data_IF_316629453503
#
_entry.id   IF_316629453503
#
_cell.length_a   1.000
_cell.length_b   1.000
_cell.length_c   1.000
_cell.angle_alpha   90.00
_cell.angle_beta   90.00
_cell.angle_gamma   90.00
#
_symmetry.space_group_name_H-M   'P 1'
#
loop_
_entity.id
_entity.type
_entity.pdbx_description
1 polymer ?
#
# COMPACT_ATOMS: atom_id res chain seq x y z
N UNK A 1 -16.46 -5.55 -16.33
CA UNK A 1 -16.39 -6.28 -17.33
C UNK A 1 -16.13 -7.52 -17.76
N UNK A 2 -16.92 -8.51 -18.10
CA UNK A 2 -16.96 -9.98 -18.51
C UNK A 2 -16.32 -10.49 -19.69
N UNK A 3 -15.07 -10.83 -19.69
CA UNK A 3 -15.02 -11.35 -21.07
C UNK A 3 -15.65 -12.59 -21.86
N UNK A 4 -16.32 -12.74 -22.98
CA UNK A 4 -16.81 -13.62 -23.87
C UNK A 4 -15.77 -14.44 -23.99
N UNK A 5 -14.70 -14.55 -23.59
CA UNK A 5 -13.95 -16.13 -24.36
C UNK A 5 -13.75 -16.77 -23.29
N UNK A 6 -12.78 -15.79 -21.71
CA UNK A 6 -12.11 -16.40 -21.04
C UNK A 6 -13.44 -16.42 -19.55
N UNK A 7 -14.34 -15.65 -19.73
CA UNK A 7 -15.73 -16.18 -18.95
C UNK A 7 -15.38 -14.93 -17.63
N UNK A 8 -14.13 -14.59 -16.93
CA UNK A 8 -13.61 -14.08 -16.04
C UNK A 8 -14.22 -12.37 -16.26
N UNK A 9 -14.47 -11.90 -15.21
CA UNK A 9 -14.50 -10.48 -14.78
C UNK A 9 -13.43 -9.50 -14.97
N UNK A 10 -13.45 -8.73 -15.65
CA UNK A 10 -12.06 -7.76 -15.85
C UNK A 10 -12.19 -6.36 -15.70
N UNK A 11 -11.57 -5.54 -15.20
CA UNK A 11 -11.26 -4.29 -15.23
C UNK A 11 -11.35 -3.32 -17.17
N UNK A 12 -12.32 -2.41 -17.03
CA UNK A 12 -12.88 -1.84 -18.47
C UNK A 12 -11.27 -1.71 -19.40
N UNK A 13 -10.12 -1.23 -18.56
CA UNK A 13 -8.97 -0.81 -18.83
C UNK A 13 -8.14 -2.69 -19.69
N UNK A 14 -8.56 -3.54 -19.25
CA UNK A 14 -8.29 -4.88 -20.30
C UNK A 14 -8.88 -4.93 -21.40
N UNK A 15 -9.57 -4.40 -21.44
CA UNK A 15 -10.58 -4.28 -23.42
C UNK A 15 -10.03 -3.45 -23.93
N UNK A 16 -10.46 -3.27 -25.13
CA UNK A 16 -10.18 -2.32 -26.29
C UNK A 16 -10.84 -1.16 -25.57
N UNK A 17 -10.13 0.01 -25.60
CA UNK A 17 -11.01 1.35 -25.37
C UNK A 17 -11.95 1.83 -26.63
N UNK A 18 -11.88 1.39 -27.47
CA UNK A 18 -13.01 1.16 -28.46
C UNK A 18 -12.70 0.51 -29.62
N UNK A 19 -13.42 0.68 -30.47
CA UNK A 19 -13.64 -0.39 -31.75
C UNK A 19 -12.48 -1.06 -31.73
N UNK A 20 -12.15 -2.01 -32.49
CA UNK A 20 -10.92 -2.72 -32.86
C UNK A 20 -10.29 -2.67 -34.26
N UNK A 21 -11.33 -1.94 -34.90
CA UNK A 21 -11.25 -1.57 -36.33
C UNK A 21 -12.37 -0.61 -36.98
N UNK A 22 -12.17 0.63 -37.52
CA UNK A 22 -13.05 1.36 -37.88
C UNK A 22 -14.40 0.93 -38.47
N UNK A 23 -13.71 -0.45 -38.79
CA UNK A 23 -15.17 -1.74 -40.13
C UNK A 23 -15.68 -2.26 -38.52
N UNK A 24 -15.76 -2.47 -37.32
CA UNK A 24 -16.60 -3.38 -36.85
C UNK A 24 -17.59 -2.11 -36.03
N UNK A 25 -18.94 -2.70 -36.28
CA UNK A 25 -19.91 -2.21 -35.92
C UNK A 25 -20.47 -2.43 -33.83
N UNK A 26 -19.36 -2.36 -33.71
CA UNK A 26 -19.42 -3.21 -31.78
C UNK A 26 -17.73 -2.69 -31.51
N UNK A 27 -18.13 -2.29 -29.98
CA UNK A 27 -16.89 -2.55 -29.06
C UNK A 27 -16.88 -3.90 -28.46
N UNK A 28 -15.43 -4.34 -28.57
CA UNK A 28 -14.90 -5.75 -28.38
C UNK A 28 -15.58 -6.05 -26.88
N UNK A 29 -16.03 -7.41 -26.70
CA UNK A 29 -16.28 -7.67 -25.38
C UNK A 29 -15.25 -9.32 -25.29
N UNK A 30 -13.99 -8.60 -26.00
CA UNK A 30 -12.65 -9.87 -25.99
C UNK A 30 -11.83 -9.26 -24.99
N UNK A 31 -11.34 -9.20 -23.94
CA UNK A 31 -10.42 -8.64 -23.38
C UNK A 31 -8.76 -9.13 -24.35
N UNK A 32 -8.25 -7.98 -24.06
CA UNK A 32 -6.99 -7.82 -25.41
C UNK A 32 -5.93 -8.83 -25.13
N UNK A 33 -6.08 -9.35 -24.17
CA UNK A 33 -4.99 -11.27 -24.29
C UNK A 33 -6.03 -12.43 -25.20
N UNK A 34 -7.54 -11.83 -25.18
CA UNK A 34 -8.54 -13.08 -25.98
C UNK A 34 -8.28 -12.68 -27.19
N UNK A 35 -8.24 -11.83 -27.51
CA UNK A 35 -7.90 -10.97 -28.98
C UNK A 35 -6.47 -11.34 -29.63
N UNK A 36 -5.66 -10.93 -29.30
CA UNK A 36 -4.16 -11.43 -29.31
C UNK A 36 -4.02 -12.97 -29.79
N UNK A 37 -4.43 -13.41 -28.75
CA UNK A 37 -4.78 -15.00 -28.78
C UNK A 37 -5.62 -15.69 -30.02
N UNK A 38 -6.50 -14.71 -30.71
CA UNK A 38 -6.98 -15.10 -32.01
C UNK A 38 -6.76 -14.87 -32.90
N UNK A 39 -5.81 -13.21 -33.09
CA UNK A 39 -5.02 -12.92 -33.92
C UNK A 39 -3.79 -12.80 -34.17
N UNK A 40 -3.78 -13.68 -35.59
CA UNK A 40 -2.07 -13.80 -35.48
C UNK A 40 -0.98 -12.82 -36.63
N UNK A 41 -0.79 -12.32 -35.95
CA UNK A 41 0.44 -10.90 -36.72
C UNK A 41 0.97 -11.49 -38.33
N UNK A 42 0.78 -12.80 -37.97
CA UNK A 42 1.84 -13.64 -39.21
C UNK A 42 1.02 -13.76 -40.67
N UNK A 43 -0.22 -13.65 -40.31
CA UNK A 43 -1.33 -13.91 -40.90
C UNK A 43 -1.87 -12.80 -41.81
N UNK A 44 -1.43 -12.91 -43.63
CA UNK A 44 -2.16 -12.25 -44.09
C UNK A 44 -4.18 -12.42 -44.34
N UNK A 45 -4.87 -11.45 -43.78
CA UNK A 45 -6.27 -11.33 -43.83
C UNK A 45 -6.98 -11.70 -42.50
N UNK A 46 -6.54 -11.25 -41.89
CA UNK A 46 -6.83 -11.32 -39.88
C UNK A 46 -8.29 -10.91 -40.04
N UNK A 47 -9.28 -11.37 -39.14
CA UNK A 47 -10.62 -10.68 -39.31
C UNK A 47 -10.75 -10.79 -38.04
N UNK A 48 -11.66 -9.68 -37.34
CA UNK A 48 -12.26 -9.37 -36.13
C UNK A 48 -13.32 -10.28 -35.55
N UNK A 49 -12.86 -11.32 -34.31
CA UNK A 49 -13.18 -11.87 -34.55
C UNK A 49 -14.96 -12.34 -34.23
N UNK A 50 -15.58 -11.09 -33.51
CA UNK A 50 -17.10 -10.91 -33.14
C UNK A 50 -17.49 -10.60 -34.58
N UNK A 51 -17.35 -9.95 -35.39
CA UNK A 51 -17.64 -9.92 -36.44
C UNK A 51 -17.56 -9.95 -37.96
N UNK A 52 -16.01 -10.49 -37.76
CA UNK A 52 -15.09 -10.92 -39.21
C UNK A 52 -14.80 -9.76 -40.30
N UNK A 53 -14.95 -8.52 -39.55
CA UNK A 53 -14.46 -7.25 -40.34
C UNK A 53 -12.59 -7.55 -40.72
N UNK A 54 -12.54 -7.31 -41.96
CA UNK A 54 -11.43 -7.27 -42.18
C UNK A 54 -10.22 -6.18 -41.44
N UNK A 55 -9.52 -6.69 -40.57
CA UNK A 55 -8.58 -6.14 -39.97
C UNK A 55 -6.88 -5.83 -40.66
N UNK A 56 -6.57 -4.54 -40.66
CA UNK A 56 -5.64 -4.20 -41.56
C UNK A 56 -4.32 -4.49 -40.70
N UNK A 57 -2.86 -4.56 -41.17
CA UNK A 57 -1.72 -4.87 -40.49
C UNK A 57 -1.44 -3.45 -39.60
N UNK A 58 -1.71 -2.72 -39.27
CA UNK A 58 -1.58 -1.51 -38.72
C UNK A 58 -2.92 -1.79 -36.97
N UNK A 59 -3.88 -2.11 -37.92
CA UNK A 59 -5.02 -2.28 -36.61
C UNK A 59 -4.56 -3.55 -35.83
N UNK A 60 -3.53 -4.48 -36.18
CA UNK A 60 -3.60 -5.43 -35.46
C UNK A 60 -2.11 -5.17 -34.37
N UNK A 61 -0.47 -4.49 -35.09
CA UNK A 61 0.11 -4.60 -34.57
C UNK A 61 -0.32 -3.28 -33.07
N UNK A 62 -1.44 -1.98 -33.56
CA UNK A 62 -1.71 -1.39 -32.64
C UNK A 62 -2.58 -1.99 -31.54
N UNK A 63 -3.13 -2.90 -31.53
CA UNK A 63 -3.71 -4.05 -30.72
C UNK A 63 -2.66 -4.94 -29.93
N UNK A 64 -1.59 -5.04 -30.63
CA UNK A 64 -0.58 -5.73 -29.79
C UNK A 64 0.16 -4.65 -29.06
N UNK A 65 0.59 -3.43 -29.18
CA UNK A 65 0.74 -2.76 -28.91
C UNK A 65 0.29 -2.44 -27.52
N UNK A 66 -1.44 -1.89 -27.51
CA UNK A 66 -2.46 -2.03 -26.12
C UNK A 66 -1.94 -2.53 -25.46
N UNK A 67 -1.28 -4.57 -25.67
CA UNK A 67 -1.53 -5.33 -24.72
C UNK A 67 -0.17 -5.29 -24.46
N UNK A 68 1.04 -4.89 -25.23
CA UNK A 68 2.10 -4.84 -24.72
C UNK A 68 2.83 -3.77 -23.38
N UNK A 69 2.00 -2.64 -23.79
CA UNK A 69 2.09 -1.38 -23.12
C UNK A 69 0.90 -1.30 -21.80
N UNK A 70 -0.11 -2.47 -21.33
CA UNK A 70 -0.32 -2.70 -20.62
C UNK A 70 -0.25 -3.17 -19.07
N UNK A 71 -0.23 -2.22 -17.98
CA UNK A 71 0.19 -2.49 -16.70
C UNK A 71 -0.50 -3.80 -16.32
N UNK A 72 -1.79 -4.66 -16.48
CA UNK A 72 -1.88 -5.63 -16.34
C UNK A 72 -0.72 -6.85 -16.84
N UNK A 73 0.00 -6.99 -18.15
CA UNK A 73 0.53 -7.78 -18.46
C UNK A 73 1.69 -8.16 -17.28
N UNK A 74 2.91 -7.33 -17.25
CA UNK A 74 3.52 -7.48 -15.92
C UNK A 74 3.24 -8.62 -14.99
N UNK A 75 2.11 -8.25 -14.61
CA UNK A 75 1.27 -9.57 -13.63
C UNK A 75 1.02 -10.37 -14.16
N UNK A 76 0.19 -10.56 -15.20
CA UNK A 76 0.07 -11.80 -15.85
C UNK A 76 0.74 -12.88 -16.28
N UNK A 77 2.15 -12.47 -16.93
CA UNK A 77 3.37 -12.88 -16.71
C UNK A 77 4.26 -13.17 -15.57
N UNK A 78 4.41 -12.73 -14.92
CA UNK A 78 4.54 -13.11 -13.45
C UNK A 78 3.78 -14.46 -12.93
N UNK A 79 2.67 -14.39 -13.29
CA UNK A 79 1.32 -15.46 -13.15
C UNK A 79 1.76 -16.70 -13.76
N UNK A 80 1.50 -16.08 -14.76
CA UNK A 80 1.73 -17.75 -15.84
C UNK A 80 3.14 -18.68 -15.45
N UNK A 81 4.42 -17.77 -15.22
CA UNK A 81 5.44 -18.18 -14.98
C UNK A 81 5.00 -19.05 -13.84
N UNK A 82 4.31 -18.58 -12.72
CA UNK A 82 4.21 -18.98 -11.21
C UNK A 82 3.53 -20.28 -11.85
N UNK A 83 2.46 -20.43 -12.80
CA UNK A 83 1.62 -21.29 -12.59
C UNK A 83 2.61 -22.77 -13.52
N UNK A 84 3.27 -22.37 -14.20
CA UNK A 84 4.13 -23.51 -14.99
C UNK A 84 5.44 -24.06 -14.45
N UNK A 85 5.50 -23.38 -13.56
CA UNK A 85 6.53 -24.13 -12.18
C UNK A 85 5.74 -24.52 -11.19
N UNK A 86 4.67 -24.61 -10.92
CA UNK A 86 3.96 -25.13 -9.77
C UNK A 86 3.30 -26.71 -10.57
N UNK A 87 3.10 -26.98 -11.75
CA UNK A 87 2.99 -28.42 -11.97
C UNK A 87 4.50 -29.19 -11.78
N UNK A 88 5.91 -28.84 -11.34
CA UNK A 88 6.62 -30.09 -11.19
C UNK A 88 7.44 -30.15 -9.90
N UNK A 89 6.64 -29.59 -8.74
CA UNK A 89 7.17 -29.36 -7.31
C UNK A 89 6.51 -29.17 -6.28
N UNK A 90 5.15 -29.73 -6.17
CA UNK A 90 4.74 -30.75 -5.02
C UNK A 90 5.30 -31.55 -4.57
N UNK A 91 6.21 -31.80 -3.90
CA UNK A 91 7.22 -32.10 -3.16
C UNK A 91 7.28 -31.75 -1.81
N UNK A 92 6.46 -32.00 -0.42
CA UNK A 92 5.89 -31.71 0.64
C UNK A 92 6.59 -31.51 1.92
N UNK A 93 7.85 -31.79 1.55
CA UNK A 93 9.03 -31.78 2.76
C UNK A 93 10.05 -31.18 2.33
N UNK A 94 9.39 -29.44 1.84
CA UNK A 94 10.22 -28.25 2.68
C UNK A 94 11.00 -28.18 3.63
N UNK A 95 12.26 -27.68 3.97
CA UNK A 95 12.81 -27.62 4.93
C UNK A 95 13.84 -26.19 5.10
N UNK A 96 14.08 -25.34 5.95
CA UNK A 96 14.57 -23.95 6.16
C UNK A 96 14.13 -22.92 7.08
N UNK A 97 15.03 -22.44 6.90
CA UNK A 97 14.38 -21.26 7.60
C UNK A 97 13.61 -20.00 6.88
N UNK A 98 12.95 -19.31 7.27
CA UNK A 98 12.09 -18.17 6.52
C UNK A 98 11.61 -17.44 7.39
N UNK A 99 11.61 -15.92 6.71
CA UNK A 99 11.60 -14.56 7.99
C UNK A 99 10.05 -13.95 7.27
N UNK A 100 9.51 -13.26 8.69
CA UNK A 100 8.85 -12.55 8.67
C UNK A 100 8.96 -11.29 9.30
N UNK A 101 9.62 -9.80 8.12
CA UNK A 101 9.42 -8.83 8.14
C UNK A 101 8.43 -7.76 8.65
N UNK A 102 8.48 -7.19 9.61
CA UNK A 102 7.67 -5.87 10.01
C UNK A 102 8.25 -4.46 9.38
N UNK A 103 7.24 -3.74 9.40
CA UNK A 103 7.68 -2.59 8.21
C UNK A 103 8.78 -1.93 9.48
N UNK A 104 9.32 -1.94 10.43
CA UNK A 104 10.10 -1.16 11.53
C UNK A 104 11.19 -1.78 11.34
N UNK A 105 11.14 -3.04 10.61
CA UNK A 105 12.70 -3.92 10.28
C UNK A 105 12.81 -5.21 11.44
N UNK A 106 11.90 -5.29 12.20
CA UNK A 106 11.74 -6.42 12.93
C UNK A 106 12.00 -7.60 12.37
N UNK A 107 12.58 -8.27 12.49
CA UNK A 107 12.73 -9.98 11.89
C UNK A 107 12.50 -11.26 12.95
N UNK A 108 11.36 -11.64 12.46
CA UNK A 108 10.22 -13.13 13.13
C UNK A 108 11.43 -14.09 12.09
N UNK A 109 11.88 -15.14 12.91
CA UNK A 109 12.05 -16.74 12.27
C UNK A 109 11.23 -17.52 12.56
N UNK A 110 11.25 -18.11 11.40
CA UNK A 110 10.13 -19.65 11.14
C UNK A 110 11.09 -20.38 10.70
N UNK A 111 10.56 -21.83 10.44
CA UNK A 111 10.47 -22.97 10.24
C UNK A 111 9.36 -23.57 9.30
N UNK A 112 10.06 -23.91 8.10
CA UNK A 112 9.07 -24.56 6.80
C UNK A 112 8.86 -26.08 7.42
N UNK A 113 9.37 -26.74 8.18
CA UNK A 113 9.23 -27.85 8.76
C UNK A 113 8.00 -28.17 9.48
N UNK A 114 7.67 -26.75 10.37
CA UNK A 114 7.16 -26.35 11.25
C UNK A 114 5.53 -25.96 10.94
N UNK A 115 5.88 -24.76 9.48
CA UNK A 115 4.82 -23.95 9.34
C UNK A 115 4.39 -24.21 8.07
N UNK A 116 3.34 -24.89 7.87
CA UNK A 116 3.01 -25.41 6.24
C UNK A 116 1.61 -24.67 5.04
N UNK A 117 0.89 -24.04 6.50
CA UNK A 117 -0.45 -23.17 5.52
C UNK A 117 0.00 -21.40 6.14
N UNK A 118 -1.06 -20.89 5.37
CA UNK A 118 -1.26 -19.33 5.82
C UNK A 118 -1.84 -19.03 6.83
N UNK A 119 -2.71 -19.98 7.51
CA UNK A 119 -3.02 -19.73 8.70
C UNK A 119 -2.50 -20.37 10.00
N UNK A 120 -1.48 -21.36 9.64
CA UNK A 120 -0.39 -22.12 11.13
C UNK A 120 0.45 -20.18 11.27
N UNK A 121 0.93 -20.06 10.26
CA UNK A 121 1.86 -18.67 10.09
C UNK A 121 1.43 -17.52 10.72
N UNK A 122 -0.28 -17.10 10.58
CA UNK A 122 -0.52 -16.07 11.40
C UNK A 122 -0.95 -16.51 12.68
N UNK A 123 -1.15 -18.12 13.44
CA UNK A 123 -1.18 -17.95 14.54
C UNK A 123 -0.15 -18.00 15.28
N UNK A 124 1.53 -18.64 14.64
CA UNK A 124 2.82 -18.27 15.10
C UNK A 124 3.60 -17.02 15.80
N UNK A 125 2.71 -16.45 14.59
CA UNK A 125 2.98 -14.68 14.67
C UNK A 125 2.36 -14.00 15.59
N UNK A 126 1.03 -14.25 15.67
CA UNK A 126 0.24 -13.84 17.24
C UNK A 126 0.67 -14.57 18.08
N UNK A 127 1.26 -15.43 18.14
CA UNK A 127 2.12 -15.97 19.76
C UNK A 127 3.17 -15.44 19.93
N UNK A 128 4.01 -15.03 19.20
CA UNK A 128 5.40 -14.43 19.29
C UNK A 128 4.91 -12.38 19.00
N UNK A 129 3.94 -12.26 18.87
CA UNK A 129 3.84 -10.57 18.56
C UNK A 129 2.78 -9.86 19.67
N UNK A 130 1.98 -11.40 19.78
CA UNK A 130 0.23 -10.91 20.46
C UNK A 130 -0.67 -10.01 19.64
N UNK A 131 -0.22 -10.06 17.94
CA UNK A 131 -1.03 -9.33 16.84
C UNK A 131 -1.88 -9.89 16.21
N UNK A 132 -3.47 -10.10 16.96
CA UNK A 132 -4.43 -10.56 16.28
C UNK A 132 -4.24 -10.84 14.75
N UNK A 133 -4.59 -12.13 14.24
CA UNK A 133 -4.62 -12.67 12.82
C UNK A 133 -5.89 -11.70 11.92
N UNK A 134 -6.52 -11.56 12.21
CA UNK A 134 -7.27 -10.19 11.43
C UNK A 134 -7.19 -8.99 11.05
N UNK A 135 -6.05 -8.39 12.53
CA UNK A 135 -5.16 -7.64 11.79
C UNK A 135 -3.78 -7.52 11.44
N UNK A 136 -3.57 -9.38 10.66
CA UNK A 136 -1.93 -9.13 10.04
C UNK A 136 -2.23 -9.54 8.60
N UNK A 137 -1.59 -8.48 7.40
CA UNK A 137 -1.81 -8.10 6.70
C UNK A 137 -0.22 -9.30 5.71
N UNK A 138 -0.48 -10.16 4.91
CA UNK A 138 0.60 -10.83 4.73
C UNK A 138 1.14 -10.77 3.21
N UNK A 139 2.36 -10.21 3.13
CA UNK A 139 2.62 -9.89 1.59
C UNK A 139 3.85 -10.52 1.20
N UNK A 140 4.14 -11.06 0.14
CA UNK A 140 5.38 -11.65 -0.47
C UNK A 140 5.60 -11.48 -1.40
N UNK A 141 6.35 -11.00 -2.34
CA UNK A 141 6.44 -10.60 -4.05
C UNK A 141 5.33 -9.81 -4.40
N UNK A 142 5.19 -8.85 -3.51
CA UNK A 142 3.82 -8.49 -3.47
C UNK A 142 2.49 -8.93 -3.80
N UNK A 143 2.17 -10.24 -3.56
CA UNK A 143 0.84 -10.83 -3.45
C UNK A 143 0.65 -10.79 -1.93
N UNK A 144 -0.45 -10.80 -1.49
CA UNK A 144 -1.10 -11.28 -0.42
C UNK A 144 -1.85 -12.19 0.01
N UNK A 145 -0.84 -12.90 1.46
CA UNK A 145 -0.77 -14.02 1.32
C UNK A 145 -2.17 -14.27 2.07
N UNK A 146 -3.27 -15.07 1.29
CA UNK A 146 -5.09 -15.35 1.73
C UNK A 146 -4.83 -16.37 2.39
N UNK A 147 -5.65 -16.49 3.25
CA UNK A 147 -6.16 -17.96 4.05
C UNK A 147 -7.04 -19.03 3.23
N UNK A 148 -7.65 -18.92 2.43
CA UNK A 148 -8.43 -19.52 2.25
C UNK A 148 -8.42 -19.10 0.29
N UNK A 149 -8.56 -20.53 -0.56
CA UNK A 149 -8.64 -20.33 -1.82
C UNK A 149 -10.70 -19.75 -2.16
N UNK A 150 -10.42 -18.50 -3.08
CA UNK A 150 -11.51 -17.99 -3.52
C UNK A 150 -12.35 -18.87 -4.28
N UNK A 151 -12.30 -19.89 -4.79
CA UNK A 151 -12.85 -20.84 -4.97
C UNK A 151 -13.05 -22.14 -4.31
N UNK A 152 -12.73 -22.39 -3.07
CA UNK A 152 -12.90 -23.29 -2.27
C UNK A 152 -12.34 -23.14 -0.62
N UNK A 153 -12.77 -24.00 0.16
CA UNK A 153 -13.20 -23.19 1.67
C UNK A 153 -11.17 -24.52 1.95
N UNK A 154 -10.70 -24.52 1.15
CA UNK A 154 -9.19 -25.13 1.18
C UNK A 154 -7.87 -23.68 2.09
N UNK A 155 -7.46 -24.12 2.76
CA UNK A 155 -6.42 -23.68 3.28
C UNK A 155 -5.09 -23.28 2.40
N UNK A 156 -4.82 -22.24 2.21
CA UNK A 156 -3.60 -22.18 1.06
C UNK A 156 -2.21 -22.84 2.20
N UNK A 157 -1.22 -22.99 1.37
CA UNK A 157 -0.26 -23.53 1.85
C UNK A 157 0.95 -22.74 1.38
N UNK A 158 1.87 -22.39 2.23
CA UNK A 158 2.80 -21.25 2.13
C UNK A 158 3.49 -21.49 0.53
N UNK A 159 3.90 -22.67 0.35
CA UNK A 159 4.58 -23.09 -0.89
C UNK A 159 3.56 -22.80 -2.02
N UNK A 160 2.54 -22.07 -2.13
CA UNK A 160 1.57 -21.85 -3.43
C UNK A 160 1.93 -20.52 -3.47
N UNK A 161 2.80 -19.77 -2.17
CA UNK A 161 3.26 -18.14 -2.70
C UNK A 161 4.62 -18.14 -2.96
N UNK A 162 5.66 -20.07 -3.64
CA UNK A 162 6.98 -20.14 -3.50
C UNK A 162 7.38 -19.15 -2.30
N UNK A 163 6.88 -19.47 -1.58
CA UNK A 163 7.85 -19.37 0.13
C UNK A 163 8.72 -20.63 0.16
N UNK A 164 10.19 -20.24 0.11
CA UNK A 164 11.12 -21.55 0.34
C UNK A 164 11.88 -21.53 1.53
N UNK A 165 12.63 -21.69 1.40
CA UNK A 165 14.20 -21.53 2.62
C UNK A 165 14.47 -20.39 2.25
N UNK A 166 15.22 -19.46 2.91
CA UNK A 166 15.71 -17.96 2.60
C UNK A 166 14.33 -16.72 2.22
N UNK A 167 12.76 -17.07 2.31
CA UNK A 167 12.38 -16.24 1.86
C UNK A 167 11.91 -15.05 3.09
N UNK A 168 11.48 -13.99 2.43
CA UNK A 168 11.07 -13.15 2.95
C UNK A 168 9.02 -12.49 3.11
N UNK A 169 8.46 -12.64 4.07
CA UNK A 169 7.44 -12.14 3.85
C UNK A 169 7.27 -10.79 5.14
N UNK A 170 6.43 -9.72 4.18
CA UNK A 170 6.49 -8.50 4.72
C UNK A 170 5.06 -8.52 5.62
N UNK A 171 4.88 -8.35 6.87
CA UNK A 171 3.77 -8.22 7.80
C UNK A 171 3.62 -6.78 8.23
N UNK A 172 2.24 -6.45 7.24
CA UNK A 172 1.94 -4.91 7.68
C UNK A 172 0.77 -5.26 8.90
N UNK A 173 0.44 -4.79 9.86
CA UNK A 173 -0.26 -4.63 11.07
C UNK A 173 -1.27 -3.62 10.82
N UNK A 174 -2.74 -4.02 10.62
CA UNK A 174 -3.41 -3.29 9.86
C UNK A 174 -4.06 -3.00 11.64
N UNK A 175 -4.16 -1.48 11.75
CA UNK A 175 -4.72 -1.10 13.26
C UNK A 175 -6.37 -0.91 13.19
N UNK A 176 -6.83 -0.73 11.78
CA UNK A 176 -8.30 0.09 11.58
C UNK A 176 -8.28 -0.14 10.18
N UNK A 177 -9.64 -1.26 10.17
CA UNK A 177 -10.24 -1.80 8.77
C UNK A 177 -10.87 -0.68 8.27
N UNK A 178 -11.58 0.63 7.59
CA UNK A 178 -12.52 1.51 7.74
C UNK A 178 -13.92 1.18 6.70
N UNK A 179 -14.35 -0.08 7.35
CA UNK A 179 -15.19 -0.51 6.72
C UNK A 179 -16.53 0.00 6.22
N UNK A 180 -17.25 0.05 4.92
CA UNK A 180 -17.95 1.28 4.54
C UNK A 180 -19.06 1.77 5.57
N UNK A 181 -19.44 0.86 6.43
CA UNK A 181 -20.16 0.88 7.61
C UNK A 181 -19.62 2.03 9.09
N UNK A 182 -18.38 2.21 9.23
CA UNK A 182 -17.23 2.52 10.08
C UNK A 182 -17.30 4.37 9.44
N UNK A 183 -17.23 4.39 8.04
CA UNK A 183 -17.36 5.77 7.36
C UNK A 183 -16.00 6.66 7.58
N UNK A 184 -14.87 6.59 8.07
CA UNK A 184 -14.18 7.46 8.23
C UNK A 184 -13.66 8.22 7.23
N UNK A 185 -14.40 9.18 7.54
CA UNK A 185 -14.50 9.93 6.24
C UNK A 185 -13.27 11.50 6.70
N UNK A 186 -12.96 11.71 7.63
CA UNK A 186 -11.99 12.50 8.19
C UNK A 186 -10.85 11.94 8.77
N UNK A 187 -9.78 12.71 8.75
CA UNK A 187 -8.65 12.44 9.94
C UNK A 187 -8.27 14.05 10.39
N UNK A 188 -7.90 13.48 11.95
CA UNK A 188 -6.94 14.61 13.10
C UNK A 188 -6.24 14.11 13.38
N UNK A 189 -4.88 14.69 12.85
CA UNK A 189 -3.75 14.17 13.69
C UNK A 189 -3.24 15.56 14.37
N UNK A 190 -3.47 15.04 15.81
CA UNK A 190 -3.00 16.28 16.68
C UNK A 190 -1.64 16.10 17.88
N UNK A 191 -0.71 16.51 17.36
CA UNK A 191 0.67 15.97 18.29
C UNK A 191 0.84 17.31 19.41
N UNK A 192 1.03 17.08 20.43
CA UNK A 192 1.95 18.01 21.55
C UNK A 192 3.36 17.30 21.62
N UNK A 193 3.88 18.39 22.38
CA UNK A 193 5.24 18.40 22.39
C UNK A 193 5.75 19.46 24.08
N UNK A 194 6.61 19.24 24.73
CA UNK A 194 7.24 19.80 25.85
C UNK A 194 8.16 20.28 25.13
N UNK A 195 8.85 21.62 25.40
CA UNK A 195 10.01 22.10 24.71
C UNK A 195 11.63 21.31 25.31
N UNK A 196 12.52 21.21 24.52
CA UNK A 196 13.84 20.17 25.33
C UNK A 196 14.12 21.49 26.75
N UNK A 197 14.61 20.59 27.84
CA UNK A 197 14.82 21.74 28.71
C UNK A 197 15.93 22.39 28.52
N UNK A 198 16.53 22.49 27.78
CA UNK A 198 17.82 24.55 27.80
C UNK A 198 17.27 25.14 26.59
N UNK A 199 16.33 25.15 25.41
CA UNK A 199 15.81 25.49 24.22
C UNK A 199 14.51 25.12 24.16
N UNK A 200 14.12 26.11 23.41
CA UNK A 200 12.36 26.08 22.68
C UNK A 200 12.80 25.68 21.34
N UNK A 201 12.49 24.41 20.82
CA UNK A 201 12.49 23.79 19.87
C UNK A 201 11.39 23.16 19.34
N UNK A 202 11.39 22.74 17.91
CA UNK A 202 9.86 22.25 17.23
C UNK A 202 9.88 20.45 17.32
N UNK A 203 8.90 20.04 17.36
CA UNK A 203 8.47 18.70 16.99
C UNK A 203 7.33 18.41 16.32
N UNK A 204 7.96 18.21 15.29
CA UNK A 204 7.45 18.76 13.81
C UNK A 204 6.31 17.17 13.16
N UNK A 205 5.01 17.32 13.18
CA UNK A 205 4.24 16.57 12.50
C UNK A 205 3.69 17.38 11.01
N UNK A 206 3.69 16.02 9.84
CA UNK A 206 4.12 16.28 8.55
C UNK A 206 3.14 15.29 8.22
N UNK A 207 2.73 15.42 7.67
CA UNK A 207 1.34 14.62 6.24
C UNK A 207 1.94 14.22 5.09
N UNK A 208 2.52 13.22 4.20
CA UNK A 208 3.04 13.39 2.92
C UNK A 208 1.96 12.58 2.57
N UNK A 209 1.48 13.18 1.22
CA UNK A 209 0.72 12.88 0.27
C UNK A 209 0.86 12.02 -1.21
N UNK A 210 0.98 10.82 -1.06
CA UNK A 210 1.61 10.11 -2.60
C UNK A 210 0.48 9.46 -3.38
N UNK A 211 0.70 9.67 -5.17
CA UNK A 211 0.13 9.35 -5.82
C UNK A 211 0.84 7.85 -6.29
N UNK A 212 0.27 7.10 -5.95
CA UNK A 212 1.06 5.16 -6.37
C UNK A 212 2.07 5.41 -5.04
N UNK A 213 3.51 5.29 -6.17
CA UNK A 213 4.63 5.65 -5.63
C UNK A 213 5.42 7.08 -5.70
N UNK A 214 4.47 7.63 -6.57
CA UNK A 214 5.43 9.33 -6.61
C UNK A 214 4.70 10.23 -5.15
N UNK A 215 5.16 11.09 -4.68
CA UNK A 215 4.78 12.39 -3.54
C UNK A 215 4.44 13.02 -4.57
N UNK A 216 3.38 13.65 -4.04
CA UNK A 216 2.16 14.70 -4.44
C UNK A 216 2.40 16.03 -3.95
N UNK A 217 2.06 16.08 -2.46
CA UNK A 217 2.28 16.77 -1.59
C UNK A 217 3.11 16.80 -0.41
N UNK A 218 3.45 17.81 0.63
CA UNK A 218 3.90 17.43 1.68
C UNK A 218 2.78 18.29 2.93
N UNK A 219 2.17 18.07 3.96
CA UNK A 219 1.33 19.46 4.58
C UNK A 219 2.61 19.43 6.09
N UNK A 220 3.15 20.92 6.46
CA UNK A 220 4.11 20.74 7.29
C UNK A 220 3.44 22.02 7.71
N UNK A 221 4.17 22.35 8.73
CA UNK A 221 4.24 23.91 9.61
C UNK A 221 4.55 24.84 8.42
N UNK A 222 5.08 24.83 7.68
CA UNK A 222 5.30 25.85 6.33
C UNK A 222 4.17 26.29 5.03
N UNK A 223 3.71 24.52 4.77
CA UNK A 223 2.91 24.03 3.68
C UNK A 223 1.52 24.10 4.41
N UNK A 224 1.15 24.77 5.02
CA UNK A 224 -0.45 24.61 5.58
C UNK A 224 -1.47 24.29 4.83
N UNK A 225 -1.71 24.45 3.39
CA UNK A 225 -2.91 24.55 2.79
C UNK A 225 -2.51 24.58 1.05
N UNK A 226 -3.58 23.53 0.33
CA UNK A 226 -3.21 23.99 -1.05
C UNK A 226 -4.47 23.91 -1.62
N UNK A 227 -4.33 24.71 -2.74
CA UNK A 227 -5.90 25.14 -3.37
C UNK A 227 -6.59 23.78 -3.76
N UNK A 228 -5.48 22.69 -4.45
CA UNK A 228 -6.59 21.64 -5.32
C UNK A 228 -6.78 20.89 -4.05
N UNK A 229 -6.30 20.62 -2.38
CA UNK A 229 -6.69 19.81 -1.42
C UNK A 229 -7.54 20.30 -0.64
N UNK A 230 -9.02 21.48 -1.13
CA UNK A 230 -9.48 22.25 0.14
C UNK A 230 -9.80 22.02 1.51
N UNK A 231 -9.47 20.52 1.44
CA UNK A 231 -10.12 19.77 2.96
C UNK A 231 -9.36 19.50 3.72
N UNK A 232 -7.94 19.71 3.49
CA UNK A 232 -7.02 19.14 4.18
C UNK A 232 -5.89 20.30 4.73
N UNK A 233 -5.73 20.36 5.53
CA UNK A 233 -4.47 21.85 6.48
C UNK A 233 -3.92 21.05 7.43
N UNK A 234 -2.43 22.30 7.83
CA UNK A 234 -1.88 22.02 8.66
C UNK A 234 -2.23 22.88 9.63
N UNK A 235 -1.79 23.26 10.55
CA UNK A 235 -2.32 24.49 11.91
C UNK A 235 -1.29 24.93 11.56
N UNK A 236 0.19 25.09 11.01
CA UNK A 236 1.65 25.44 11.58
C UNK A 236 2.01 24.89 12.78
N UNK A 237 2.66 26.21 13.94
CA UNK A 237 2.93 26.18 15.08
C UNK A 237 1.76 26.74 15.86
N UNK A 238 1.63 25.84 16.84
CA UNK A 238 1.15 26.79 18.00
C UNK A 238 1.72 26.27 19.05
N UNK A 239 2.27 27.84 19.47
CA UNK A 239 3.23 27.80 20.49
C UNK A 239 2.76 28.17 22.05
N UNK A 240 2.96 27.58 23.01
CA UNK A 240 2.78 28.10 24.59
C UNK A 240 4.04 28.76 25.04
N UNK A 241 4.52 29.15 24.86
CA UNK A 241 5.81 29.79 25.43
C UNK A 241 6.09 29.43 26.92
N UNK A 242 4.57 30.35 27.71
CA UNK A 242 4.42 29.88 29.26
C UNK A 242 4.44 28.79 29.99
N UNK A 243 4.23 28.08 29.06
CA UNK A 243 4.25 26.21 29.82
C UNK A 243 5.40 25.44 28.80
N UNK A 244 5.86 26.65 28.17
CA UNK A 244 7.10 25.29 27.36
C UNK A 244 6.10 24.49 26.38
N UNK A 245 4.85 24.67 25.63
CA UNK A 245 4.59 23.39 24.92
C UNK A 245 4.25 23.89 23.61
N UNK A 246 4.40 22.67 22.70
CA UNK A 246 4.11 23.30 21.09
C UNK A 246 2.64 22.31 20.94
N UNK A 247 1.66 22.35 20.03
CA UNK A 247 0.84 21.71 19.18
C UNK A 247 0.93 22.33 17.68
N UNK A 248 0.67 20.91 16.90
CA UNK A 248 0.17 20.87 15.46
C UNK A 248 -0.78 20.06 15.41
N UNK A 249 -1.72 20.39 14.55
CA UNK A 249 -2.84 19.86 14.56
C UNK A 249 -2.96 19.75 12.46
N UNK A 250 -3.23 18.70 12.43
CA UNK A 250 -3.40 18.15 10.56
C UNK A 250 -5.01 17.52 10.32
N UNK A 251 -5.52 18.15 9.81
CA UNK A 251 -6.55 17.64 9.40
C UNK A 251 -7.03 17.06 7.82
N UNK A 252 -7.72 16.67 7.57
CA UNK A 252 -7.95 15.56 6.42
C UNK A 252 -9.24 15.07 6.36
N UNK A 253 -10.18 15.53 5.21
CA UNK A 253 -11.09 15.07 4.92
C UNK A 253 -10.93 14.05 3.67
N UNK A 254 -10.91 12.60 3.98
CA UNK A 254 -10.53 11.71 3.06
C UNK A 254 -11.91 11.05 1.98
N UNK A 255 -12.92 12.16 1.94
CA UNK A 255 -14.13 12.01 1.10
C UNK A 255 -13.64 12.53 -0.21
N UNK A 256 -13.02 13.85 0.35
CA UNK A 256 -12.74 15.13 -0.81
C UNK A 256 -11.55 15.04 -1.38
N UNK A 257 -10.61 14.64 -1.13
CA UNK A 257 -9.01 14.12 -0.95
C UNK A 257 -9.13 14.07 -2.36
N UNK A 258 -8.14 14.08 -3.20
CA UNK A 258 -8.37 14.17 -4.58
C UNK A 258 -7.88 12.77 -5.11
N UNK A 259 -8.85 11.69 -6.28
CA UNK A 259 -8.58 10.85 -5.98
C UNK A 259 -7.25 9.86 -6.57
N UNK A 260 -6.48 11.14 -7.28
CA UNK A 260 -5.00 11.00 -7.78
C UNK A 260 -3.90 10.43 -6.45
N UNK A 261 -4.73 10.62 -5.25
CA UNK A 261 -3.84 10.32 -3.64
C UNK A 261 -4.62 8.77 -3.41
N UNK A 262 -3.17 8.33 -3.35
CA UNK A 262 -3.45 6.65 -2.76
C UNK A 262 -3.09 6.50 -1.86
N UNK A 263 -1.98 7.16 -1.14
CA UNK A 263 -1.58 7.28 0.63
C UNK A 263 -0.84 8.20 1.31
N UNK A 264 -1.53 8.07 2.37
CA UNK A 264 -0.92 9.57 3.58
C UNK A 264 0.03 9.19 4.43
N UNK A 265 1.27 9.37 4.46
CA UNK A 265 2.26 9.40 5.46
C UNK A 265 2.16 9.94 6.63
N UNK A 266 2.12 9.53 7.96
CA UNK A 266 2.14 10.74 9.02
C UNK A 266 3.55 10.39 9.76
N UNK A 267 4.46 11.25 9.58
CA UNK A 267 5.79 11.53 10.02
C UNK A 267 5.96 12.13 11.30
N UNK A 268 6.81 12.21 12.06
CA UNK A 268 7.13 12.99 13.15
C UNK A 268 8.30 13.18 13.42
N UNK A 269 9.03 14.77 13.09
CA UNK A 269 10.32 14.60 13.12
C UNK A 269 10.90 15.88 14.14
N UNK A 270 12.10 15.66 14.41
CA UNK A 270 12.94 16.79 15.22
C UNK A 270 13.31 17.75 14.29
N UNK A 271 13.32 19.46 14.71
CA UNK A 271 13.80 20.09 13.68
C UNK A 271 15.07 20.26 13.94
N UNK A 272 15.67 21.27 15.09
CA UNK A 272 16.96 21.27 15.58
C UNK A 272 17.47 20.32 16.38
N UNK A 273 16.59 19.43 17.31
CA UNK A 273 17.08 18.51 18.41
C UNK A 273 17.87 17.31 17.61
N UNK A 274 18.97 17.13 18.35
CA UNK A 274 19.41 15.19 17.92
C UNK A 274 18.57 14.71 17.46
N UNK A 275 17.45 14.30 18.33
CA UNK A 275 15.93 13.41 17.88
C UNK A 275 15.21 13.94 19.03
N UNK A 276 14.22 12.82 18.67
CA UNK A 276 12.57 12.98 19.03
C UNK A 276 12.77 13.08 20.83
N UNK A 277 13.50 11.94 21.50
CA UNK A 277 14.03 11.97 22.70
C UNK A 277 14.27 13.24 24.04
N UNK A 278 14.67 14.39 23.03
CA UNK A 278 15.10 15.56 23.72
C UNK A 278 13.76 16.58 23.77
N UNK A 279 12.98 16.11 23.44
CA UNK A 279 11.34 16.77 23.33
C UNK A 279 10.74 16.11 24.86
N UNK A 280 10.12 16.55 25.75
CA UNK A 280 9.28 16.36 27.10
C UNK A 280 7.95 16.24 26.79
N UNK A 281 7.66 14.77 27.22
CA UNK A 281 6.56 14.14 27.33
C UNK A 281 5.59 14.53 25.86
N UNK A 282 5.76 14.14 24.81
CA UNK A 282 5.31 14.36 23.70
C UNK A 282 3.98 12.81 23.64
N UNK A 283 3.32 13.34 22.81
CA UNK A 283 1.60 12.75 22.56
C UNK A 283 1.15 13.41 21.85
N UNK A 284 0.35 11.94 20.72
CA UNK A 284 -0.15 12.44 19.42
C UNK A 284 -1.45 11.80 19.68
N UNK A 285 -2.67 12.31 19.11
CA UNK A 285 -3.79 11.44 18.42
C UNK A 285 -4.25 11.58 16.86
N UNK A 286 -4.54 10.36 16.75
CA UNK A 286 -4.88 9.99 15.16
C UNK A 286 -6.36 9.83 15.24
N UNK A 287 -7.29 10.18 15.24
CA UNK A 287 -8.91 10.51 14.94
C UNK A 287 -9.61 10.39 13.98
N UNK A 288 -10.72 9.76 13.92
CA UNK A 288 -12.20 11.03 13.31
C UNK A 288 -12.57 11.75 14.29
N UNK A 289 -12.98 12.74 13.72
CA UNK A 289 -13.42 13.97 14.39
C UNK A 289 -14.83 13.69 15.45
N UNK A 290 -14.99 13.14 14.32
CA UNK A 290 -16.87 12.35 14.86
C UNK A 290 -16.99 11.42 16.08
N UNK A 291 -15.45 10.74 16.32
CA UNK A 291 -15.32 9.59 17.32
C UNK A 291 -13.53 9.86 18.18
N UNK A 292 -13.87 11.41 18.54
CA UNK A 292 -12.52 11.75 19.02
C UNK A 292 -11.85 10.99 20.23
N UNK A 293 -12.36 10.15 21.05
CA UNK A 293 -12.06 9.01 22.11
C UNK A 293 -11.12 7.96 21.23
N UNK A 294 -11.49 7.75 19.68
CA UNK A 294 -10.90 6.38 19.11
C UNK A 294 -9.49 6.57 18.69
N UNK A 295 -8.90 6.38 19.64
CA UNK A 295 -6.79 6.36 18.78
C UNK A 295 -7.35 5.36 17.57
N UNK A 296 -6.65 6.05 16.03
CA UNK A 296 -6.41 5.29 15.25
C UNK A 296 -5.48 4.69 14.87
N UNK A 297 -4.04 5.13 15.65
CA UNK A 297 -2.87 5.19 15.40
C UNK A 297 -2.45 4.29 16.96
N UNK A 298 -1.71 3.45 17.21
CA UNK A 298 -0.93 3.25 18.37
C UNK A 298 0.59 3.01 18.55
N UNK A 299 1.32 3.69 18.14
CA UNK A 299 2.75 4.20 17.98
C UNK A 299 2.89 5.05 19.08
N UNK A 300 3.87 4.24 19.66
CA UNK A 300 4.57 4.66 20.63
C UNK A 300 5.73 5.71 20.64
N UNK A 301 5.95 7.04 20.86
CA UNK A 301 6.68 8.14 20.17
C UNK A 301 7.87 7.38 20.83
N UNK A 302 8.06 7.39 22.22
CA UNK A 302 9.36 6.79 23.10
C UNK A 302 9.94 5.78 22.31
N UNK A 303 9.44 4.79 21.45
CA UNK A 303 9.76 3.96 20.37
C UNK A 303 11.11 4.64 19.27
N UNK A 304 10.75 5.78 19.54
CA UNK A 304 12.00 6.91 18.47
C UNK A 304 12.74 7.76 18.75
N UNK A 305 13.02 7.75 20.20
CA UNK A 305 13.62 8.71 21.05
C UNK A 305 15.19 9.02 20.74
N UNK A 306 15.91 7.66 19.96
CA UNK A 306 16.87 8.20 19.65
C UNK A 306 17.16 8.31 17.92
N UNK A 307 15.96 8.92 17.26
CA UNK A 307 16.12 8.79 15.88
C UNK A 307 15.98 10.75 16.00
N UNK A 308 16.25 10.83 14.47
CA UNK A 308 15.51 12.25 14.20
C UNK A 308 13.99 12.03 13.93
N UNK A 309 13.77 11.21 12.99
CA UNK A 309 12.04 11.00 12.67
C UNK A 309 11.68 9.57 12.81
N UNK A 310 10.56 9.42 12.68
CA UNK A 310 9.54 8.39 12.59
C UNK A 310 8.86 8.44 11.25
N UNK A 311 8.89 7.17 10.44
CA UNK A 311 7.39 7.02 9.99
C UNK A 311 5.98 6.64 11.00
N UNK A 312 5.26 6.93 11.16
CA UNK A 312 4.20 6.44 11.97
C UNK A 312 3.41 5.52 11.59
N UNK A 313 2.56 5.88 10.61
CA UNK A 313 1.61 5.18 10.46
C UNK A 313 1.19 5.39 8.50
N UNK A 314 0.72 4.70 7.64
CA UNK A 314 0.47 5.20 6.72
C UNK A 314 -1.32 5.12 6.35
N UNK A 315 -1.64 5.99 6.11
CA UNK A 315 -3.63 5.60 5.81
C UNK A 315 -3.61 5.38 4.11
N UNK A 316 -3.81 4.07 3.79
CA UNK A 316 -3.75 3.77 2.48
C UNK A 316 -5.46 2.99 2.03
N UNK A 317 -5.36 3.51 0.54
CA UNK A 317 -6.50 3.33 -0.49
C UNK A 317 -6.50 1.75 -0.69
N UNK A 318 -7.69 1.50 -0.71
CA UNK A 318 -7.49 -0.54 -0.69
C UNK A 318 -7.90 -0.69 -2.42
N UNK A 319 -7.94 -0.90 -3.23
CA UNK A 319 -8.63 -1.53 -4.53
C UNK A 319 -9.87 -1.71 -4.82
N UNK A 320 -10.80 -1.08 -3.95
CA UNK A 320 -12.42 -1.23 -3.11
C UNK A 320 -12.49 0.43 -3.46
N UNK A 321 -11.40 0.90 -2.94
CA UNK A 321 -11.76 2.52 -2.90
C UNK A 321 -11.69 2.47 -1.21
N UNK A 322 -12.04 2.15 -0.13
CA UNK A 322 -11.84 2.11 0.99
C UNK A 322 -10.27 2.26 1.70
N UNK A 323 -10.62 3.41 2.60
CA UNK A 323 -9.21 3.62 3.60
C UNK A 323 -8.96 2.78 4.50
N UNK A 324 -7.35 2.41 4.65
CA UNK A 324 -7.06 1.40 5.68
C UNK A 324 -5.81 2.41 6.27
N UNK A 325 -5.66 1.89 8.04
CA UNK A 325 -4.46 2.40 8.56
C UNK A 325 -3.65 1.39 9.09
N UNK A 326 -2.15 1.65 8.62
CA UNK A 326 -1.06 0.40 8.80
C UNK A 326 -0.45 1.13 9.64
N UNK A 327 -0.10 0.85 10.80
CA UNK A 327 0.95 0.90 11.40
C UNK A 327 2.46 0.80 10.70
N UNK A 328 3.83 1.83 10.91
CA UNK A 328 5.16 1.40 10.11
C UNK A 328 5.77 1.53 11.27
N UNK A 329 6.38 2.66 12.30
CA UNK A 329 7.09 2.95 13.09
C UNK A 329 8.13 2.78 12.34
N UNK A 330 8.99 2.91 11.44
CA UNK A 330 9.77 3.11 10.69
C UNK A 330 10.74 4.38 10.53
N UNK A 331 12.12 4.11 11.60
CA UNK A 331 12.97 5.42 11.76
C UNK A 331 13.76 5.86 10.87
N UNK A 332 14.15 7.28 11.07
CA UNK A 332 15.10 7.90 9.45
C UNK A 332 15.50 8.74 10.07
N UNK A 333 16.49 9.08 9.45
CA UNK A 333 17.18 10.36 9.85
C UNK A 333 17.00 12.04 9.67
N UNK A 334 15.89 11.87 8.26
CA UNK A 334 15.25 13.23 7.72
C UNK A 334 14.34 13.75 8.97
N UNK A 335 13.84 15.01 8.68
CA UNK A 335 13.02 15.86 9.27
C UNK A 335 12.51 17.13 8.03
N UNK A 336 12.01 18.16 8.91
CA UNK A 336 11.66 19.23 7.75
C UNK A 336 12.44 20.05 7.25
N UNK A 337 13.19 20.12 7.67
CA UNK A 337 14.91 20.82 6.87
C UNK A 337 15.47 20.05 5.22
N UNK A 338 15.40 18.57 6.07
CA UNK A 338 15.81 17.50 4.46
C UNK A 338 14.73 16.07 4.84
N UNK A 339 13.86 16.10 3.69
CA UNK A 339 13.13 15.16 3.42
C UNK A 339 13.06 14.33 2.86
N UNK A 340 14.78 14.40 2.13
CA UNK A 340 15.43 13.06 1.18
C UNK A 340 15.25 11.88 2.06
N UNK A 341 15.58 11.72 2.99
CA UNK A 341 15.81 10.42 4.03
C UNK A 341 14.45 9.92 4.28
N UNK A 342 13.13 10.41 4.28
CA UNK A 342 12.12 10.05 4.81
C UNK A 342 11.33 9.51 3.48
N UNK A 343 11.53 10.75 2.47
CA UNK A 343 11.43 9.84 0.88
C UNK A 343 11.83 8.39 0.19
N UNK A 344 13.30 8.39 0.46
CA UNK A 344 13.66 7.32 0.74
C UNK A 344 13.40 6.26 1.52
N UNK A 345 13.30 6.11 2.67
CA UNK A 345 13.01 5.36 3.31
C UNK A 345 11.64 5.07 2.84
N UNK A 346 10.21 5.94 2.88
CA UNK A 346 8.85 5.25 2.12
C UNK A 346 9.15 4.85 1.04
N UNK A 347 10.18 5.25 0.14
CA UNK A 347 9.80 4.17 -1.21
C UNK A 347 10.46 2.95 -1.06
N UNK A 348 11.66 2.10 0.18
CA UNK A 348 12.01 1.28 0.38
C UNK A 348 10.59 0.19 0.92
N UNK A 349 9.92 1.13 1.51
CA UNK A 349 8.51 -0.01 2.39
C UNK A 349 7.52 -0.83 0.94
N UNK A 350 7.67 0.42 -0.25
CA UNK A 350 7.13 0.08 -1.28
C UNK A 350 7.58 -0.68 -2.23
N UNK A 351 8.82 -1.54 -1.69
CA UNK A 351 9.83 -2.65 -2.75
C UNK A 351 9.16 -3.87 -2.06
N UNK A 352 8.36 -4.26 -1.55
CA UNK A 352 8.01 -5.22 -0.89
C UNK A 352 6.82 -6.11 -1.40
#
# INVERSE_FOLDING_TARGET
MRCKVCRIDKLSHEFPADTISQRCNHVSNFCLRCLIKKIDVQQSNQKCPECDATLTRQEVKDLYLAWEKSPFRVVIENVLELKLKNENNLNSNAKGDFYVILLNGTKLNFKLENIKTVEALKEAIKQQTNIENGKQKLIHKGVELEIFSNTTRIKKQLSEYSIVDGSHIQLMVLLYSISKELSINALTFDLYWGFPPNRGDFLDGTCLLFAGKHHYRTFDYSLNHFSEIPDMSHSGDIIDKVNRRGHHSITANLATIPRIVTKLYFVLSAYRSPNIGCFTSPSFKLFDPSYPDTQLCSYTIQSASTSKAVIMCVIEKSDEGNWNIFEIGKLCDGNVLDYTPILNTISELDVF
#
